data_IF_242356391089
#
_entry.id   IF_242356391089
#
_cell.length_a   1.000
_cell.length_b   1.000
_cell.length_c   1.000
_cell.angle_alpha   90.00
_cell.angle_beta   90.00
_cell.angle_gamma   90.00
#
_symmetry.space_group_name_H-M   'P 1'
#
loop_
_entity.id
_entity.type
_entity.pdbx_description
1 polymer ?
#
# COMPACT_ATOMS: atom_id res chain seq x y z
N UNK A 1 11.41 -8.55 1.16
CA UNK A 1 10.06 -8.47 0.49
C UNK A 1 10.41 -7.38 0.00
N UNK A 2 10.29 -6.29 0.58
CA UNK A 2 10.54 -4.83 -0.50
C UNK A 2 11.27 -4.41 -1.45
N UNK A 3 12.81 -5.12 -1.21
CA UNK A 3 13.57 -5.27 -2.20
C UNK A 3 13.30 -6.24 -3.70
N UNK A 4 12.64 -7.26 -3.49
CA UNK A 4 11.70 -7.64 -4.13
C UNK A 4 10.64 -6.73 -4.98
N UNK A 5 10.02 -6.75 -4.38
CA UNK A 5 9.15 -5.57 -5.29
C UNK A 5 9.35 -4.55 -5.59
N UNK A 6 11.01 -4.02 -5.63
CA UNK A 6 11.41 -3.12 -6.22
C UNK A 6 12.19 -3.21 -7.79
N UNK A 7 12.21 -4.73 -7.43
CA UNK A 7 13.18 -5.28 -8.78
C UNK A 7 12.05 -5.95 -9.50
N UNK A 8 10.74 -6.33 -8.79
CA UNK A 8 9.34 -6.75 -9.74
C UNK A 8 8.49 -5.39 -10.48
N UNK A 9 8.96 -3.85 -9.95
CA UNK A 9 8.80 -2.68 -10.88
C UNK A 9 9.19 -2.17 -11.86
N UNK A 10 11.01 -2.73 -11.22
CA UNK A 10 11.75 -2.03 -13.01
C UNK A 10 11.50 -3.31 -14.00
N UNK A 11 11.15 -4.44 -13.42
CA UNK A 11 10.74 -5.58 -14.57
C UNK A 11 9.20 -5.22 -15.23
N UNK A 12 8.63 -4.20 -14.30
CA UNK A 12 6.81 -4.22 -14.75
C UNK A 12 6.14 -5.51 -14.36
N UNK A 13 6.09 -6.23 -13.56
CA UNK A 13 5.67 -7.43 -13.00
C UNK A 13 4.49 -7.20 -11.78
N UNK A 14 3.47 -6.11 -12.40
CA UNK A 14 2.88 -5.57 -11.40
C UNK A 14 1.68 -6.67 -10.43
N UNK A 15 1.69 -7.66 -10.53
CA UNK A 15 0.83 -8.85 -9.43
C UNK A 15 2.13 -8.83 -8.41
N UNK A 16 3.26 -9.12 -8.88
CA UNK A 16 4.70 -9.55 -7.69
C UNK A 16 4.73 -8.24 -7.36
N UNK A 17 4.86 -7.39 -7.82
CA UNK A 17 5.37 -5.47 -6.99
C UNK A 17 3.91 -6.06 -5.93
N UNK A 18 2.44 -6.26 -6.15
CA UNK A 18 1.25 -6.36 -5.16
C UNK A 18 1.94 -7.41 -3.98
N UNK A 19 2.01 -8.58 -4.43
CA UNK A 19 2.27 -9.66 -3.69
C UNK A 19 3.41 -9.31 -2.42
N UNK A 20 4.69 -9.11 -3.15
CA UNK A 20 5.44 -8.34 -2.24
C UNK A 20 5.88 -7.54 -0.91
N UNK A 21 4.62 -6.60 -1.38
CA UNK A 21 4.24 -5.99 -0.36
C UNK A 21 3.23 -5.84 0.46
N UNK A 22 2.36 -6.57 -0.17
CA UNK A 22 1.41 -7.28 0.84
C UNK A 22 2.18 -8.50 1.47
N UNK A 23 2.99 -8.99 1.31
CA UNK A 23 4.00 -10.33 2.48
C UNK A 23 4.37 -9.12 2.93
N UNK A 24 5.09 -8.49 2.63
CA UNK A 24 6.16 -7.24 3.48
C UNK A 24 4.99 -6.63 5.10
N UNK A 25 3.81 -6.41 4.61
CA UNK A 25 2.85 -5.94 5.50
C UNK A 25 2.15 -7.13 6.41
N UNK A 26 1.96 -8.17 6.36
CA UNK A 26 1.81 -9.71 6.83
C UNK A 26 3.00 -9.79 7.91
N UNK A 27 3.99 -9.64 7.27
CA UNK A 27 5.53 -9.85 8.75
C UNK A 27 5.40 -8.74 9.24
N UNK A 28 5.19 -7.66 9.07
CA UNK A 28 5.62 -6.71 10.27
C UNK A 28 4.10 -6.56 11.36
N UNK A 29 2.84 -7.16 10.51
CA UNK A 29 1.99 -7.26 11.56
C UNK A 29 1.98 -8.40 12.58
N UNK A 30 2.38 -9.49 12.27
CA UNK A 30 2.86 -10.54 12.45
C UNK A 30 3.49 -10.27 13.72
N UNK A 31 4.13 -9.24 13.90
CA UNK A 31 4.95 -8.53 14.66
C UNK A 31 4.45 -7.32 15.71
N UNK A 32 3.08 -7.57 15.17
CA UNK A 32 2.63 -6.38 16.22
C UNK A 32 2.95 -4.93 15.88
N UNK A 33 3.33 -4.41 14.71
CA UNK A 33 3.91 -3.64 13.84
C UNK A 33 2.97 -3.28 12.88
N UNK A 34 1.81 -2.35 13.25
CA UNK A 34 0.80 -1.79 12.57
C UNK A 34 1.25 -0.79 11.32
N UNK A 35 2.32 -0.07 11.73
CA UNK A 35 2.70 1.25 11.33
C UNK A 35 3.81 0.59 10.12
N UNK A 36 4.59 -0.51 10.31
CA UNK A 36 5.15 -0.58 9.27
C UNK A 36 4.76 -1.54 8.20
N UNK A 37 3.50 -1.92 8.69
CA UNK A 37 2.97 -2.73 7.72
C UNK A 37 1.87 -2.09 7.17
N UNK A 38 1.63 -0.52 7.35
CA UNK A 38 0.04 0.38 7.08
C UNK A 38 2.01 0.63 5.94
N UNK A 39 3.04 0.99 6.41
CA UNK A 39 3.78 1.48 5.41
C UNK A 39 4.41 0.79 3.81
N UNK A 40 4.41 0.07 4.16
CA UNK A 40 4.52 -1.06 3.39
C UNK A 40 3.56 -1.40 2.54
N UNK A 41 2.03 -1.56 2.87
CA UNK A 41 1.33 -1.66 1.91
C UNK A 41 1.58 -0.05 0.87
N UNK A 42 1.46 1.22 1.83
CA UNK A 42 1.30 2.12 1.04
C UNK A 42 2.39 2.40 -0.03
N UNK A 43 3.61 1.86 0.28
CA UNK A 43 4.77 2.32 -0.34
C UNK A 43 4.09 0.78 -1.89
N UNK A 44 3.49 0.19 -1.89
CA UNK A 44 2.93 -0.79 -2.51
C UNK A 44 2.34 -0.46 -3.50
N UNK A 45 1.13 0.42 -2.86
CA UNK A 45 -0.11 1.28 -3.35
C UNK A 45 0.49 1.94 -4.31
N UNK A 46 1.63 3.11 -4.04
CA UNK A 46 2.23 3.76 -4.69
C UNK A 46 2.70 3.76 -5.86
N UNK A 47 3.35 2.35 -6.36
CA UNK A 47 4.01 1.86 -6.72
C UNK A 47 3.03 1.70 -8.14
N UNK A 48 1.68 1.19 -7.63
CA UNK A 48 0.55 0.77 -8.44
C UNK A 48 -0.51 1.53 -9.26
N UNK A 49 0.08 2.68 -9.07
CA UNK A 49 -1.08 3.94 -8.74
C UNK A 49 -1.22 3.86 -10.48
N UNK A 50 -0.41 4.39 -11.32
CA UNK A 50 -0.22 4.41 -12.70
C UNK A 50 -0.36 2.72 -13.01
N UNK A 51 -0.51 1.71 -12.78
CA UNK A 51 -0.51 0.71 -13.83
C UNK A 51 -1.15 -0.42 -12.86
N UNK A 52 -1.91 0.00 -12.07
CA UNK A 52 -2.98 -0.79 -11.45
C UNK A 52 -3.93 -0.12 -10.18
N UNK A 53 -4.54 0.60 -10.96
CA UNK A 53 -5.24 1.84 -9.88
C UNK A 53 -6.21 1.05 -8.90
N UNK A 54 -6.76 0.02 -9.35
CA UNK A 54 -7.80 -0.79 -8.47
C UNK A 54 -7.50 -1.09 -7.04
N UNK A 55 -5.90 -1.97 -7.75
CA UNK A 55 -4.72 -2.63 -6.37
C UNK A 55 -4.73 -1.61 -5.66
N UNK A 56 -4.70 -0.45 -6.14
CA UNK A 56 -3.62 0.39 -5.15
C UNK A 56 -4.19 0.98 -4.38
N UNK A 57 -5.83 1.59 -4.48
CA UNK A 57 -6.92 1.81 -3.98
C UNK A 57 -7.13 0.75 -2.42
N UNK A 58 -7.40 -0.61 -2.94
CA UNK A 58 -6.89 -1.48 -2.15
C UNK A 58 -6.26 -1.65 -1.37
N UNK A 59 -5.01 -1.74 -1.40
CA UNK A 59 -4.00 -1.13 -0.99
C UNK A 59 -3.74 -0.35 0.02
N UNK A 60 -4.14 0.76 -0.62
CA UNK A 60 -4.04 1.69 0.87
C UNK A 60 -5.16 1.84 1.72
N UNK A 61 -6.36 1.21 1.16
CA UNK A 61 -7.26 0.78 2.17
C UNK A 61 -6.84 -0.12 3.32
N UNK A 62 -6.35 -1.11 2.90
CA UNK A 62 -5.90 -1.87 3.49
C UNK A 62 -4.46 -0.97 4.78
N UNK A 63 -4.08 -0.33 4.14
CA UNK A 63 -3.21 0.86 5.04
C UNK A 63 -3.84 1.19 6.07
N UNK A 64 -5.07 1.73 5.76
CA UNK A 64 -5.53 2.59 6.75
C UNK A 64 -6.18 1.64 7.90
N UNK A 65 -6.67 0.67 7.55
CA UNK A 65 -7.59 -0.22 8.36
C UNK A 65 -6.23 -0.89 9.42
N UNK A 66 -5.53 -1.48 8.95
CA UNK A 66 -4.11 -1.44 9.80
C UNK A 66 -4.13 -0.42 10.90
N UNK A 67 -4.03 0.63 10.75
CA UNK A 67 -3.59 1.68 11.35
C UNK A 67 -4.77 2.09 12.51
N UNK A 68 -6.28 1.86 12.10
CA UNK A 68 -6.88 2.75 12.79
C UNK A 68 -7.31 1.14 13.80
N UNK A 69 -7.35 0.07 13.02
CA UNK A 69 -7.15 -1.10 14.56
C UNK A 69 -6.49 -0.99 15.29
N UNK A 70 -5.45 -0.23 15.26
CA UNK A 70 -4.21 0.34 16.62
C UNK A 70 -4.27 1.42 17.17
N UNK A 71 -5.80 2.03 16.67
CA UNK A 71 -5.85 2.91 17.49
C UNK A 71 -5.03 4.75 16.81
N UNK A 72 -4.14 4.48 15.50
CA UNK A 72 -3.27 5.10 15.04
C UNK A 72 -4.52 6.27 13.69
N UNK A 73 -5.37 6.33 14.00
CA UNK A 73 -5.79 7.46 12.96
C UNK A 73 -5.80 8.41 12.89
N UNK A 74 -4.82 8.99 13.62
CA UNK A 74 -3.97 10.33 13.44
C UNK A 74 -2.95 10.49 12.64
N UNK A 75 -2.46 8.94 12.16
CA UNK A 75 -1.39 8.50 10.76
C UNK A 75 -2.22 8.50 9.43
N UNK A 76 -3.46 8.30 9.39
CA UNK A 76 -4.32 7.88 8.31
C UNK A 76 -4.47 8.84 6.91
N UNK A 77 -4.30 10.23 7.45
CA UNK A 77 -5.09 11.03 6.67
C UNK A 77 -4.37 11.10 5.28
N UNK A 78 -2.87 10.92 5.03
CA UNK A 78 -1.97 11.30 4.07
C UNK A 78 -2.23 9.64 3.05
N UNK A 79 -2.91 9.18 3.89
CA UNK A 79 -3.21 8.06 2.50
C UNK A 79 -4.74 8.01 2.20
N UNK A 80 -5.28 8.73 3.11
CA UNK A 80 -6.62 9.27 2.63
C UNK A 80 -6.25 10.55 1.28
N UNK A 81 -5.49 11.29 1.65
CA UNK A 81 -4.57 12.05 0.41
C UNK A 81 -4.54 11.42 -0.95
N UNK A 82 -3.93 10.37 -0.34
CA UNK A 82 -3.24 9.51 -1.80
C UNK A 82 -4.31 9.02 -2.59
N UNK A 83 -5.31 8.52 -1.94
CA UNK A 83 -6.77 7.47 -2.56
C UNK A 83 -7.62 8.30 -3.30
N UNK A 84 -7.77 9.44 -2.53
CA UNK A 84 -8.06 10.92 -3.49
C UNK A 84 -7.39 11.23 -4.68
N UNK A 85 -6.32 11.19 -4.94
CA UNK A 85 -5.71 11.90 -5.14
C UNK A 85 -5.69 10.35 -7.03
N UNK A 86 -5.92 9.52 -6.28
CA UNK A 86 -5.76 8.35 -7.46
C UNK A 86 -7.07 8.42 -8.04
N UNK A 87 -8.24 8.39 -7.17
CA UNK A 87 -9.85 8.97 -7.95
C UNK A 87 -10.06 9.82 -8.93
N UNK A 88 -9.16 11.00 -8.66
CA UNK A 88 -8.80 12.33 -9.35
C UNK A 88 -8.38 11.76 -10.63
N UNK A 89 -7.86 10.94 -10.55
CA UNK A 89 -6.75 10.81 -12.10
C UNK A 89 -7.84 9.79 -12.30
N UNK A 90 -8.24 9.07 -12.10
CA UNK A 90 -9.44 8.06 -12.45
C UNK A 90 -10.24 9.04 -13.53
N UNK A 91 -11.05 10.03 -13.22
CA UNK A 91 -12.15 10.66 -13.18
C UNK A 91 -12.15 11.76 -14.59
N UNK A 92 -10.70 11.71 -15.32
CA UNK A 92 -9.80 11.99 -16.25
C UNK A 92 -10.19 11.44 -17.51
#
# INVERSE_FOLDING_TARGET
MESAAALAVELSIWNEVADFYRRASELYNECGRSQPASDALAKGARALEDAKPEVAITMYTDACLLLEEDGKENMVFDIYRAITSVYIKLEK
#
